data_IF_888511011807
#
_entry.id   IF_888511011807
#
_cell.length_a   1.000
_cell.length_b   1.000
_cell.length_c   1.000
_cell.angle_alpha   90.00
_cell.angle_beta   90.00
_cell.angle_gamma   90.00
#
_symmetry.space_group_name_H-M   'P 1'
#
loop_
_entity.id
_entity.type
_entity.pdbx_description
1 polymer ?
#
# COMPACT_ATOMS: atom_id res chain seq x y z
N UNK A 1 3.66 43.55 35.63
CA UNK A 1 3.09 41.80 36.23
C UNK A 1 4.00 40.73 35.09
N UNK A 2 5.70 40.33 35.48
CA UNK A 2 6.12 39.35 34.20
C UNK A 2 5.78 38.09 35.01
N UNK A 3 5.11 37.64 33.51
CA UNK A 3 5.47 36.06 33.45
C UNK A 3 6.76 35.55 33.28
N UNK A 4 7.14 34.63 34.08
CA UNK A 4 8.89 33.57 32.98
C UNK A 4 8.34 33.15 32.31
N UNK A 5 8.84 32.81 30.88
CA UNK A 5 9.09 31.69 29.87
C UNK A 5 9.50 30.25 30.43
N UNK A 6 8.64 29.23 30.16
CA UNK A 6 9.23 27.98 30.10
C UNK A 6 10.55 27.97 28.44
N UNK A 7 11.19 27.26 29.21
CA UNK A 7 12.74 27.40 28.05
C UNK A 7 12.44 25.21 28.06
N UNK A 8 12.06 24.84 27.23
CA UNK A 8 11.95 23.54 26.69
C UNK A 8 13.58 22.74 25.99
N UNK A 9 14.08 22.58 27.08
CA UNK A 9 15.30 22.03 26.27
C UNK A 9 15.06 20.24 25.93
N UNK A 10 15.62 19.76 25.14
CA UNK A 10 15.23 18.74 24.66
C UNK A 10 16.20 17.38 25.35
N UNK A 11 15.20 16.59 25.49
CA UNK A 11 15.52 15.32 26.75
C UNK A 11 16.23 14.34 25.42
N UNK A 12 17.59 13.67 26.18
CA UNK A 12 18.18 12.51 25.70
C UNK A 12 17.27 11.78 25.01
N UNK A 13 17.71 11.06 23.41
CA UNK A 13 16.90 10.09 22.85
C UNK A 13 17.38 9.02 23.41
N UNK A 14 16.30 8.11 24.07
CA UNK A 14 17.24 7.08 25.17
C UNK A 14 17.19 5.45 24.03
N UNK A 15 17.99 4.72 24.22
CA UNK A 15 18.40 3.83 23.30
C UNK A 15 17.06 2.55 22.79
N UNK A 16 16.07 2.51 23.74
CA UNK A 16 15.13 1.52 23.41
C UNK A 16 14.51 1.37 22.21
N UNK A 17 14.25 2.46 21.59
CA UNK A 17 13.52 2.45 20.30
C UNK A 17 14.89 1.86 19.36
N UNK A 18 15.53 1.08 19.20
CA UNK A 18 16.32 0.38 18.51
C UNK A 18 16.06 -1.54 18.97
N UNK A 19 15.88 -1.89 20.09
CA UNK A 19 15.73 -2.74 20.57
C UNK A 19 14.21 -3.57 20.22
N UNK A 20 13.02 -2.56 20.53
CA UNK A 20 11.75 -3.14 20.04
C UNK A 20 12.13 -4.02 18.66
N UNK A 21 12.30 -3.05 17.92
CA UNK A 21 12.57 -3.78 16.19
C UNK A 21 13.42 -5.03 16.06
N UNK A 22 14.14 -5.19 16.62
CA UNK A 22 14.77 -6.29 16.64
C UNK A 22 13.88 -7.73 17.08
N UNK A 23 13.51 -7.56 18.18
CA UNK A 23 12.46 -8.38 18.78
C UNK A 23 11.32 -8.92 18.23
N UNK A 24 10.75 -7.87 17.37
CA UNK A 24 9.69 -7.99 16.31
C UNK A 24 10.00 -9.04 14.64
N UNK A 25 11.07 -8.64 14.61
CA UNK A 25 11.69 -9.21 13.30
C UNK A 25 12.11 -10.58 13.57
N UNK A 26 13.06 -11.11 14.87
CA UNK A 26 12.93 -12.34 15.11
C UNK A 26 12.16 -13.17 15.33
N UNK A 27 11.20 -13.01 16.14
CA UNK A 27 9.68 -13.54 16.05
C UNK A 27 9.25 -13.95 15.50
N UNK A 28 9.27 -12.96 14.38
CA UNK A 28 8.73 -12.93 13.01
C UNK A 28 9.15 -14.33 12.47
N UNK A 29 10.63 -13.99 12.10
CA UNK A 29 11.11 -15.90 11.61
C UNK A 29 10.94 -16.93 12.54
N UNK A 30 10.76 -17.04 13.74
CA UNK A 30 10.06 -18.21 14.64
C UNK A 30 8.79 -18.84 13.99
N UNK A 31 7.84 -17.59 13.79
CA UNK A 31 6.66 -18.31 13.48
C UNK A 31 6.30 -18.70 12.28
N UNK A 32 7.29 -18.38 11.77
CA UNK A 32 7.08 -18.67 9.96
C UNK A 32 7.08 -20.15 10.00
N UNK A 33 8.42 -20.17 10.69
CA UNK A 33 9.11 -21.90 10.57
C UNK A 33 8.50 -23.04 11.09
N UNK A 34 7.53 -22.65 11.98
CA UNK A 34 6.75 -23.88 13.16
C UNK A 34 5.32 -24.41 12.94
N UNK A 35 4.71 -23.74 11.25
CA UNK A 35 3.43 -24.23 11.54
C UNK A 35 3.05 -24.37 9.96
N UNK A 36 2.69 -25.48 9.26
CA UNK A 36 1.91 -26.06 8.56
C UNK A 36 0.63 -27.02 8.94
N UNK A 37 -0.85 -25.90 8.83
CA UNK A 37 -1.65 -26.56 9.74
C UNK A 37 -2.08 -28.06 8.38
N UNK A 38 -2.45 -28.96 9.22
CA UNK A 38 -3.22 -30.17 8.31
C UNK A 38 -4.45 -29.72 7.13
N UNK A 39 -4.96 -28.72 7.11
CA UNK A 39 -6.14 -28.54 6.26
C UNK A 39 -5.95 -27.20 5.29
N UNK A 40 -4.02 -27.63 4.73
CA UNK A 40 -4.22 -26.84 3.84
C UNK A 40 -4.67 -27.25 2.12
N UNK A 41 -4.74 -28.61 2.14
CA UNK A 41 -5.08 -29.46 0.71
C UNK A 41 -6.63 -28.89 -0.20
N UNK A 42 -7.05 -28.37 1.09
CA UNK A 42 -8.19 -28.00 0.02
C UNK A 42 -7.88 -26.41 -0.32
N UNK A 43 -7.17 -25.60 0.01
CA UNK A 43 -7.02 -24.27 -0.22
C UNK A 43 -5.57 -23.96 -0.87
N UNK A 44 -4.55 -25.10 -1.62
CA UNK A 44 -3.93 -24.79 -2.67
C UNK A 44 -4.61 -25.82 -3.84
N UNK A 45 -5.98 -26.64 -3.74
CA UNK A 45 -6.35 -26.80 -4.98
C UNK A 45 -7.12 -25.40 -5.96
N UNK A 46 -7.36 -24.27 -5.16
CA UNK A 46 -7.97 -23.35 -5.83
C UNK A 46 -7.04 -22.16 -6.09
N UNK A 47 -5.97 -22.29 -5.98
CA UNK A 47 -4.76 -21.24 -6.75
C UNK A 47 -3.57 -22.03 -7.98
N UNK A 48 -3.96 -23.62 -8.12
CA UNK A 48 -3.23 -24.14 -8.83
C UNK A 48 -3.75 -24.63 -9.98
N UNK A 49 -4.81 -24.45 -9.96
CA UNK A 49 -5.73 -24.47 -10.89
C UNK A 49 -6.14 -23.23 -12.05
N UNK A 50 -6.04 -21.88 -11.33
CA UNK A 50 -5.96 -21.01 -12.55
C UNK A 50 -4.77 -20.90 -13.42
N UNK A 51 -5.53 -21.49 -14.53
CA UNK A 51 -4.71 -20.95 -15.70
C UNK A 51 -5.38 -19.53 -16.30
N UNK A 52 -4.21 -18.62 -16.37
CA UNK A 52 -3.87 -17.03 -16.95
C UNK A 52 -5.08 -17.42 -18.52
N UNK A 53 -6.08 -16.34 -18.35
CA UNK A 53 -6.73 -16.51 -20.08
C UNK A 53 -5.99 -16.31 -21.00
N UNK A 54 -4.58 -15.68 -20.96
CA UNK A 54 -4.09 -15.11 -22.21
C UNK A 54 -3.07 -16.60 -21.97
N UNK A 55 -3.55 -18.13 -21.71
CA UNK A 55 -2.95 -19.54 -22.46
C UNK A 55 -1.56 -19.26 -21.81
N UNK A 56 -1.00 -18.60 -21.00
CA UNK A 56 0.39 -18.89 -20.58
C UNK A 56 0.08 -19.76 -19.43
N UNK A 57 1.46 -20.64 -19.01
CA UNK A 57 1.40 -21.44 -17.74
C UNK A 57 1.96 -20.51 -17.08
N UNK A 58 2.37 -18.82 -17.02
CA UNK A 58 3.35 -17.89 -16.66
C UNK A 58 2.12 -18.16 -15.16
N UNK A 59 2.90 -17.90 -14.06
CA UNK A 59 1.82 -17.69 -12.98
C UNK A 59 2.33 -16.50 -11.81
N UNK A 60 1.35 -15.63 -11.26
CA UNK A 60 1.55 -14.50 -10.88
C UNK A 60 1.49 -14.27 -9.45
N UNK A 61 2.25 -13.43 -8.67
CA UNK A 61 2.54 -12.61 -7.87
C UNK A 61 2.33 -11.49 -7.56
N UNK A 62 1.20 -10.67 -7.19
CA UNK A 62 1.16 -9.59 -6.87
C UNK A 62 0.90 -8.93 -5.81
N UNK A 63 2.19 -8.06 -5.53
CA UNK A 63 3.02 -6.78 -4.27
C UNK A 63 2.22 -5.71 -4.40
N UNK A 64 1.07 -5.51 -3.36
CA UNK A 64 0.34 -4.09 -3.95
C UNK A 64 1.02 -3.07 -2.54
N UNK A 65 1.61 -1.66 -3.19
CA UNK A 65 2.41 -0.78 -2.29
C UNK A 65 1.09 0.42 -1.67
N UNK A 66 0.21 -0.52 -0.52
CA UNK A 66 -0.16 0.07 0.42
C UNK A 66 0.32 1.62 0.95
N UNK A 67 0.50 2.77 0.26
CA UNK A 67 0.69 3.95 0.84
C UNK A 67 -0.55 4.55 1.75
N UNK A 68 -0.37 5.35 2.41
CA UNK A 68 -1.81 5.95 3.41
C UNK A 68 -2.24 7.17 2.43
N UNK A 69 -3.49 7.10 2.57
CA UNK A 69 -4.00 7.97 1.40
C UNK A 69 -3.84 7.46 0.05
N UNK A 70 -3.81 6.87 -0.41
CA UNK A 70 -3.79 6.36 -1.73
C UNK A 70 -4.65 5.38 -2.00
N UNK A 71 -5.91 5.15 -1.53
CA UNK A 71 -6.98 4.55 -1.81
C UNK A 71 -6.68 2.87 -1.19
N UNK A 72 -5.21 2.48 -0.83
CA UNK A 72 -5.21 1.19 -0.90
C UNK A 72 -5.96 0.22 -0.29
N UNK A 73 -6.55 0.87 0.92
CA UNK A 73 -7.73 -0.08 1.87
C UNK A 73 -8.83 -0.10 0.85
N UNK A 74 -9.11 0.69 0.57
CA UNK A 74 -10.81 0.57 -0.47
C UNK A 74 -9.92 -0.38 -1.80
N UNK A 75 -9.05 -0.39 -2.30
CA UNK A 75 -8.74 -0.88 -2.84
C UNK A 75 -8.26 -3.17 -2.85
N UNK A 76 -7.69 -2.68 -1.25
CA UNK A 76 -7.53 -3.98 -0.85
C UNK A 76 -8.89 -5.09 -0.62
N UNK A 77 -10.25 -4.30 -0.44
CA UNK A 77 -11.57 -4.62 0.01
C UNK A 77 -12.02 -5.33 -1.57
N UNK A 78 -12.02 -4.04 -2.67
CA UNK A 78 -12.46 -4.28 -4.26
C UNK A 78 -11.73 -5.70 -4.46
N UNK A 79 -10.32 -5.89 -4.07
CA UNK A 79 -9.98 -7.26 -4.53
C UNK A 79 -10.03 -8.20 -3.74
N UNK A 80 -10.36 -8.05 -2.30
CA UNK A 80 -10.62 -9.22 -1.72
C UNK A 80 -11.65 -9.84 -2.05
N UNK A 81 -12.84 -9.15 -2.43
CA UNK A 81 -14.55 -9.70 -2.99
C UNK A 81 -14.14 -9.98 -4.24
N UNK A 82 -13.16 -9.22 -5.47
CA UNK A 82 -13.47 -9.80 -6.93
C UNK A 82 -12.77 -11.57 -7.00
N UNK A 83 -11.50 -11.48 -6.38
CA UNK A 83 -10.23 -12.29 -6.47
C UNK A 83 -10.04 -13.50 -5.27
N UNK A 84 -9.87 -14.85 -5.75
CA UNK A 84 -9.22 -15.43 -4.81
C UNK A 84 -7.82 -15.29 -3.85
N UNK A 85 -7.22 -15.77 -3.45
CA UNK A 85 -6.05 -15.59 -2.90
C UNK A 85 -5.61 -13.94 -2.28
N UNK A 86 -6.28 -13.24 -2.31
CA UNK A 86 -6.26 -11.98 -1.56
C UNK A 86 -6.13 -11.40 0.01
N UNK A 87 -4.92 -11.15 0.62
CA UNK A 87 -4.14 -10.97 1.72
C UNK A 87 -4.27 -9.49 2.04
N UNK A 88 -4.69 -8.93 2.82
CA UNK A 88 -4.72 -7.44 3.05
C UNK A 88 -5.48 -6.87 4.77
N UNK A 89 -4.29 -5.62 5.00
CA UNK A 89 -4.89 -5.74 6.32
C UNK A 89 -6.60 -4.92 6.05
N UNK A 90 -7.13 -4.86 5.17
CA UNK A 90 -8.74 -4.89 5.56
C UNK A 90 -9.76 -5.82 4.72
N UNK A 91 -9.07 -7.44 5.21
CA UNK A 91 -9.86 -8.25 4.75
C UNK A 91 -9.01 -9.46 3.80
N UNK A 92 -8.81 -10.83 4.09
CA UNK A 92 -8.70 -11.97 3.25
C UNK A 92 -9.87 -12.22 2.05
N UNK A 93 -9.28 -12.79 1.00
CA UNK A 93 -10.63 -13.13 -0.05
C UNK A 93 -11.20 -14.69 0.66
N UNK A 94 -10.47 -15.16 1.71
CA UNK A 94 -11.25 -16.10 2.12
C UNK A 94 -11.72 -16.10 3.71
N UNK A 95 -11.78 -14.97 4.26
CA UNK A 95 -12.03 -14.91 5.19
C UNK A 95 -13.20 -13.70 4.98
N UNK A 96 -13.27 -13.39 4.24
CA UNK A 96 -14.73 -12.69 3.71
C UNK A 96 -15.86 -12.92 3.26
N UNK A 97 -16.28 -12.89 4.18
CA UNK A 97 -18.14 -13.60 4.05
C UNK A 97 -18.55 -12.06 3.18
N UNK A 98 -19.53 -12.93 2.22
CA UNK A 98 -20.15 -12.15 1.24
C UNK A 98 -21.36 -11.13 1.43
N UNK A 99 -21.64 -11.51 2.83
CA UNK A 99 -22.57 -10.45 3.88
C UNK A 99 -21.72 -9.12 4.32
N UNK A 100 -21.73 -8.36 4.82
CA UNK A 100 -21.62 -7.81 6.11
C UNK A 100 -22.90 -8.21 7.01
N UNK A 101 -22.83 -9.22 7.29
CA UNK A 101 -23.36 -9.74 8.53
C UNK A 101 -22.69 -8.41 9.66
N UNK A 102 -23.14 -8.00 10.50
CA UNK A 102 -23.17 -6.99 11.07
C UNK A 102 -22.06 -8.06 11.98
N UNK A 103 -20.63 -8.03 11.76
CA UNK A 103 -19.45 -8.23 12.67
C UNK A 103 -20.03 -7.21 14.16
N UNK A 104 -21.13 -7.44 14.61
CA UNK A 104 -20.92 -6.78 15.63
C UNK A 104 -20.50 -8.22 16.65
N UNK A 105 -20.29 -7.41 17.78
CA UNK A 105 -20.30 -7.99 19.37
C UNK A 105 -19.26 -9.07 19.69
N UNK A 106 -18.53 -10.01 18.63
CA UNK A 106 -18.39 -11.60 19.12
C UNK A 106 -16.36 -11.73 19.02
N UNK A 107 -15.78 -10.44 18.76
CA UNK A 107 -14.57 -10.41 19.42
C UNK A 107 -14.45 -9.82 20.67
N UNK A 108 -14.16 -11.70 21.68
CA UNK A 108 -14.47 -11.13 23.17
C UNK A 108 -13.51 -10.10 23.62
N UNK A 109 -12.19 -9.66 22.96
CA UNK A 109 -11.24 -8.97 23.64
C UNK A 109 -11.80 -7.27 23.39
N UNK A 110 -12.25 -6.75 23.98
CA UNK A 110 -12.74 -5.15 24.12
C UNK A 110 -11.37 -4.27 23.85
N UNK A 111 -10.70 -4.95 24.03
CA UNK A 111 -9.46 -3.86 23.78
C UNK A 111 -8.74 -3.90 22.23
N UNK A 112 -9.41 -4.62 21.51
CA UNK A 112 -9.11 -3.89 19.75
C UNK A 112 -10.34 -3.57 19.20
N UNK A 113 -11.46 -3.49 19.74
CA UNK A 113 -12.37 -2.20 19.72
C UNK A 113 -12.02 -0.86 20.08
N UNK A 114 -11.63 -0.87 20.80
CA UNK A 114 -10.82 0.38 21.32
C UNK A 114 -9.51 1.30 20.40
N UNK A 115 -9.13 0.24 19.84
CA UNK A 115 -7.94 0.74 19.07
C UNK A 115 -8.20 1.04 17.46
N UNK A 116 -9.54 1.10 16.95
CA UNK A 116 -10.29 1.14 15.79
C UNK A 116 -9.91 -0.19 14.66
N UNK A 117 -9.51 -1.04 15.52
CA UNK A 117 -9.33 -2.34 14.57
C UNK A 117 -11.12 -3.31 14.27
N UNK A 118 -11.83 -2.68 13.59
CA UNK A 118 -13.00 -2.96 13.11
C UNK A 118 -13.17 -4.77 12.55
N UNK A 119 -13.57 -5.47 12.50
CA UNK A 119 -14.13 -6.36 11.90
C UNK A 119 -13.63 -7.11 10.50
N UNK A 120 -13.78 -5.73 9.61
CA UNK A 120 -13.21 -5.58 8.67
C UNK A 120 -11.34 -5.67 8.86
N UNK A 121 -10.80 -5.83 9.43
CA UNK A 121 -8.97 -5.41 9.32
C UNK A 121 -8.34 -6.80 10.12
N UNK A 122 -7.93 -7.03 9.35
CA UNK A 122 -7.07 -8.19 10.01
C UNK A 122 -5.62 -7.49 10.75
N UNK A 123 -5.28 -7.92 11.92
CA UNK A 123 -4.28 -7.42 12.54
C UNK A 123 -3.09 -7.93 11.52
N UNK A 124 -1.76 -7.42 11.73
CA UNK A 124 -0.78 -7.56 10.87
C UNK A 124 0.37 -8.50 11.54
N UNK A 125 -0.16 -8.95 12.75
CA UNK A 125 0.14 -9.92 13.79
C UNK A 125 -0.53 -11.31 13.35
N UNK A 126 -1.95 -11.17 12.85
CA UNK A 126 -2.28 -12.76 12.58
C UNK A 126 -2.23 -12.76 10.97
N UNK A 127 -1.93 -11.60 10.35
CA UNK A 127 -1.43 -11.62 8.86
C UNK A 127 0.08 -12.74 8.76
N UNK A 128 0.98 -12.17 9.38
CA UNK A 128 2.06 -12.64 9.58
C UNK A 128 1.92 -14.43 10.20
N UNK A 129 1.51 -14.37 11.29
CA UNK A 129 1.15 -16.22 12.06
C UNK A 129 0.23 -17.07 11.21
N UNK A 130 -0.49 -16.48 10.34
CA UNK A 130 -1.21 -17.02 9.13
C UNK A 130 -0.20 -17.12 8.34
N UNK A 131 0.88 -16.25 7.81
CA UNK A 131 1.32 -16.49 6.26
C UNK A 131 0.58 -15.87 4.66
N UNK A 132 1.67 -16.05 4.49
CA UNK A 132 1.44 -15.42 2.98
C UNK A 132 1.22 -16.49 1.71
N UNK A 133 1.50 -17.47 1.75
CA UNK A 133 1.82 -18.64 1.22
C UNK A 133 0.89 -18.98 0.08
N UNK A 134 -0.24 -18.99 0.30
CA UNK A 134 -1.69 -19.01 -0.35
C UNK A 134 -2.19 -17.73 -1.24
N UNK A 135 -1.22 -16.66 -0.89
CA UNK A 135 -1.83 -15.49 -1.41
C UNK A 135 -1.14 -15.17 -2.95
N UNK A 136 -2.33 -14.89 -4.00
CA UNK A 136 -2.21 -14.17 -4.88
C UNK A 136 -1.75 -12.66 -5.30
N UNK A 137 -2.08 -12.25 -4.18
CA UNK A 137 -2.32 -10.80 -4.49
C UNK A 137 -2.22 -9.90 -2.50
N UNK A 138 -0.51 -9.57 -2.06
CA UNK A 138 -0.86 -8.94 -0.94
C UNK A 138 -0.90 -7.52 -0.75
N UNK A 139 -1.78 -7.02 -0.35
CA UNK A 139 -2.44 -5.98 -0.09
C UNK A 139 -2.04 -4.92 0.85
N UNK A 140 -0.85 -4.66 1.62
CA UNK A 140 -0.48 -4.46 3.16
C UNK A 140 0.29 -3.40 3.38
N UNK A 141 -0.07 -2.67 4.53
CA UNK A 141 0.30 -1.27 4.67
C UNK A 141 1.83 -2.05 5.39
N UNK A 142 2.93 -2.10 5.16
CA UNK A 142 3.96 -2.69 5.66
C UNK A 142 5.50 -1.55 4.91
N UNK A 143 6.46 -2.15 5.77
CA UNK A 143 7.76 -1.54 5.40
C UNK A 143 8.19 -1.99 4.64
N UNK A 144 9.04 -1.43 3.61
CA UNK A 144 9.83 -1.65 2.35
C UNK A 144 10.09 -3.41 2.50
N UNK A 145 11.15 -3.39 3.65
CA UNK A 145 12.07 -4.65 3.96
C UNK A 145 10.71 -5.66 3.97
N UNK A 146 10.23 -5.61 4.25
CA UNK A 146 8.92 -7.25 4.91
C UNK A 146 8.76 -7.36 3.67
N UNK A 147 8.99 -6.81 2.50
CA UNK A 147 8.66 -7.73 0.94
C UNK A 147 9.76 -8.61 0.43
N UNK A 148 10.79 -8.25 1.10
CA UNK A 148 12.16 -8.80 0.70
C UNK A 148 11.39 -10.77 1.26
N UNK A 149 11.22 -10.82 2.78
CA UNK A 149 10.75 -11.85 3.05
C UNK A 149 9.70 -12.67 2.50
N UNK A 150 8.63 -11.72 2.22
CA UNK A 150 7.63 -12.43 1.78
C UNK A 150 7.41 -12.62 0.59
N UNK A 151 8.32 -11.96 -0.35
CA UNK A 151 8.41 -12.65 -1.93
C UNK A 151 9.12 -13.54 -1.88
N UNK A 152 10.13 -13.42 -1.09
CA UNK A 152 10.55 -14.96 -0.72
C UNK A 152 10.20 -16.30 -1.01
N UNK A 153 8.44 -16.69 -0.07
CA UNK A 153 7.95 -17.43 -0.30
C UNK A 153 7.60 -17.72 -1.61
N UNK A 154 7.87 -16.70 -3.12
CA UNK A 154 7.11 -16.72 -4.36
C UNK A 154 8.22 -17.16 -5.47
N UNK A 155 9.10 -18.16 -4.96
CA UNK A 155 10.20 -17.94 -5.89
C UNK A 155 9.96 -18.45 -7.29
N UNK A 156 8.74 -19.44 -7.75
CA UNK A 156 8.46 -19.59 -9.27
C UNK A 156 7.31 -19.20 -9.81
N UNK A 157 7.18 -17.75 -8.94
CA UNK A 157 6.80 -16.96 -9.85
C UNK A 157 6.76 -15.99 -10.03
N UNK A 158 6.24 -14.99 -11.15
CA UNK A 158 6.31 -13.78 -11.50
C UNK A 158 5.55 -12.65 -10.54
N UNK A 159 7.02 -12.55 -9.62
CA UNK A 159 6.73 -10.85 -9.10
C UNK A 159 6.24 -9.45 -9.66
N UNK A 160 4.95 -9.29 -9.19
CA UNK A 160 4.59 -7.83 -9.34
C UNK A 160 4.42 -7.15 -8.89
N UNK A 161 4.93 -5.68 -8.62
CA UNK A 161 4.52 -4.80 -8.07
C UNK A 161 3.67 -3.77 -8.13
N UNK A 162 2.86 -3.91 -7.62
CA UNK A 162 1.59 -2.67 -7.73
C UNK A 162 1.63 -1.79 -7.02
N UNK A 163 2.17 -0.24 -7.65
CA UNK A 163 2.16 0.82 -7.02
C UNK A 163 1.44 2.28 -7.23
N UNK A 164 0.74 2.36 -6.40
CA UNK A 164 -0.76 3.58 -6.65
C UNK A 164 0.33 4.64 -6.71
N UNK A 165 -0.41 5.91 -8.31
CA UNK A 165 0.40 6.79 -8.04
C UNK A 165 -0.84 7.77 -7.65
N UNK A 166 -0.44 8.87 -6.76
CA UNK A 166 -1.21 10.21 -6.64
C UNK A 166 -0.48 11.50 -6.87
N UNK A 167 -1.11 12.37 -7.33
CA UNK A 167 -0.33 13.83 -7.26
C UNK A 167 0.26 14.10 -6.16
N UNK A 168 1.34 14.62 -5.87
CA UNK A 168 1.91 14.87 -4.81
C UNK A 168 1.28 15.99 -3.50
N UNK A 169 0.76 17.04 -4.17
CA UNK A 169 -0.02 18.01 -3.46
C UNK A 169 -1.58 17.91 -3.43
N UNK A 170 -2.15 16.89 -4.29
CA UNK A 170 -3.63 16.31 -3.63
C UNK A 170 -2.86 15.09 -2.57
N UNK A 171 -2.03 14.27 -2.72
CA UNK A 171 -1.78 13.30 -1.66
C UNK A 171 -1.41 14.11 -0.08
N UNK A 172 -0.49 15.25 -0.33
CA UNK A 172 -0.31 15.48 1.01
C UNK A 172 -1.52 16.89 1.39
N UNK A 173 -2.33 17.20 0.69
CA UNK A 173 -3.69 17.94 1.17
C UNK A 173 -4.32 16.89 1.83
N UNK A 174 -4.51 15.15 1.28
CA UNK A 174 -5.60 14.65 1.89
C UNK A 174 -4.60 13.96 3.12
N UNK A 175 -3.23 14.07 3.39
CA UNK A 175 -2.86 13.37 4.80
C UNK A 175 -3.23 14.51 5.73
N UNK A 176 -2.60 15.62 5.30
CA UNK A 176 -3.13 17.06 6.60
C UNK A 176 -4.23 16.66 6.82
N UNK A 177 -5.59 16.90 5.57
CA UNK A 177 -6.60 16.57 6.58
C UNK A 177 -6.89 15.09 6.85
N UNK A 178 -6.02 13.85 6.88
CA UNK A 178 -6.25 12.90 7.86
C UNK A 178 -5.88 13.51 9.34
N UNK A 179 -4.54 13.73 9.50
CA UNK A 179 -4.23 14.41 10.44
C UNK A 179 -4.94 15.16 11.11
N UNK A 180 -5.95 15.64 10.67
CA UNK A 180 -6.84 17.30 11.32
C UNK A 180 -5.99 18.78 11.15
N UNK A 181 -4.89 18.30 10.60
CA UNK A 181 -3.95 19.68 10.09
C UNK A 181 -4.27 20.51 9.27
N UNK A 182 -4.95 21.85 9.68
CA UNK A 182 -5.14 22.78 8.83
C UNK A 182 -4.23 23.28 7.91
N UNK A 183 -4.40 23.29 6.66
CA UNK A 183 -2.79 23.46 5.17
C UNK A 183 -2.98 24.85 5.13
N UNK A 184 -3.98 25.59 5.29
CA UNK A 184 -4.23 27.36 4.92
C UNK A 184 -3.09 27.86 6.20
N UNK A 185 -3.14 27.45 7.24
CA UNK A 185 -2.51 27.49 8.36
C UNK A 185 -0.89 27.43 8.52
N UNK A 186 -0.84 25.74 8.10
CA UNK A 186 0.39 25.57 8.00
C UNK A 186 1.36 25.95 6.81
N UNK A 187 1.10 26.81 5.79
CA UNK A 187 1.35 27.50 5.11
C UNK A 187 1.15 29.04 4.84
N UNK A 188 0.71 29.18 5.86
CA UNK A 188 0.24 30.72 6.60
C UNK A 188 1.63 31.53 5.82
N UNK A 189 2.48 30.89 6.06
CA UNK A 189 3.95 31.96 6.07
C UNK A 189 5.29 31.09 5.27
N UNK A 190 5.02 30.72 4.41
CA UNK A 190 5.62 29.82 3.43
C UNK A 190 5.70 28.17 3.21
N UNK A 191 6.45 27.42 2.12
CA UNK A 191 6.70 26.42 2.14
C UNK A 191 7.42 25.53 3.61
N UNK A 192 8.01 26.61 4.11
CA UNK A 192 9.02 26.09 5.49
C UNK A 192 8.25 25.04 6.47
N UNK A 193 6.89 25.14 6.41
CA UNK A 193 6.25 23.66 7.21
C UNK A 193 5.62 22.57 6.43
N UNK A 194 6.19 22.36 5.05
CA UNK A 194 5.04 21.41 4.45
C UNK A 194 5.58 19.90 4.74
N UNK A 195 6.59 19.93 5.83
CA UNK A 195 6.89 17.95 5.96
C UNK A 195 5.79 17.62 7.04
N UNK A 196 5.67 19.02 7.92
CA UNK A 196 4.49 18.11 9.34
C UNK A 196 3.34 17.31 9.31
N UNK A 197 3.08 16.97 8.07
CA UNK A 197 1.69 16.27 7.59
C UNK A 197 2.41 14.93 6.90
N UNK A 198 3.58 14.82 6.56
CA UNK A 198 4.31 13.66 5.95
C UNK A 198 5.41 13.09 7.02
N UNK A 199 5.08 13.43 8.69
CA UNK A 199 6.21 12.68 9.21
C UNK A 199 5.75 11.63 9.63
N UNK A 200 4.75 10.94 9.16
CA UNK A 200 4.86 9.17 9.56
C UNK A 200 4.78 7.91 8.57
N UNK A 201 5.43 7.31 8.60
CA UNK A 201 5.31 5.97 7.96
C UNK A 201 5.43 5.95 6.60
N UNK A 202 6.65 6.76 5.90
CA UNK A 202 6.76 6.71 4.73
C UNK A 202 7.84 5.92 4.01
N UNK A 203 8.23 4.51 5.28
CA UNK A 203 9.62 4.13 5.05
C UNK A 203 8.85 2.72 4.34
N UNK A 204 7.64 2.78 3.39
CA UNK A 204 7.17 1.80 2.68
C UNK A 204 7.77 1.50 1.16
N UNK A 205 8.41 2.19 1.19
CA UNK A 205 9.11 2.25 -0.42
C UNK A 205 11.02 2.72 -0.69
N UNK A 206 11.00 1.36 -1.15
CA UNK A 206 12.70 1.64 -1.76
C UNK A 206 13.17 1.19 -2.99
N UNK A 207 13.95 1.66 -3.74
CA UNK A 207 14.23 1.43 -4.60
C UNK A 207 15.13 -0.25 -5.13
N UNK A 208 15.23 -0.52 -3.88
CA UNK A 208 15.58 -2.07 -3.49
C UNK A 208 14.49 -2.72 -3.56
N UNK A 209 13.12 -2.72 -3.94
CA UNK A 209 12.24 -3.33 -4.04
C UNK A 209 12.40 -3.72 -5.45
N UNK A 210 13.25 -3.09 -6.54
CA UNK A 210 13.03 -3.19 -7.57
C UNK A 210 14.02 -4.63 -7.76
N UNK A 211 14.37 -5.00 -6.92
CA UNK A 211 15.77 -6.12 -6.72
C UNK A 211 14.87 -7.49 -6.99
N UNK A 212 14.17 -7.14 -5.57
CA UNK A 212 13.40 -8.66 -5.69
C UNK A 212 11.67 -8.69 -6.04
N UNK A 213 11.39 -7.44 -7.42
CA UNK A 213 10.42 -7.81 -8.00
C UNK A 213 10.25 -7.86 -9.62
N UNK A 214 10.05 -8.33 -10.20
CA UNK A 214 10.21 -8.68 -11.70
C UNK A 214 9.57 -8.04 -12.78
N UNK A 215 8.94 -6.96 -12.13
CA UNK A 215 8.07 -6.15 -13.10
C UNK A 215 7.07 -5.00 -12.03
N UNK A 216 6.69 -4.28 -12.73
CA UNK A 216 6.21 -2.60 -11.55
C UNK A 216 4.89 -2.21 -13.01
N UNK A 217 3.98 -2.02 -11.99
CA UNK A 217 2.64 -1.75 -12.67
C UNK A 217 1.99 -0.06 -11.59
N UNK A 218 2.80 0.70 -12.17
CA UNK A 218 1.81 2.47 -11.81
C UNK A 218 0.83 2.22 -12.35
N UNK A 219 -0.35 2.42 -11.61
CA UNK A 219 -1.33 2.87 -11.78
C UNK A 219 -1.80 4.35 -11.27
N UNK A 220 -3.05 4.93 -11.96
CA UNK A 220 -3.30 6.17 -11.48
C UNK A 220 -4.69 5.49 -10.30
N UNK A 221 -4.72 6.06 -9.14
CA UNK A 221 -5.54 5.59 -7.67
C UNK A 221 -6.70 5.88 -8.53
N UNK A 222 -7.14 7.30 -8.78
CA UNK A 222 -8.33 7.42 -9.75
C UNK A 222 -8.70 6.79 -10.18
N UNK A 223 -7.90 5.91 -11.24
CA UNK A 223 -8.50 5.63 -12.28
C UNK A 223 -8.16 3.65 -12.20
N UNK A 224 -8.99 3.11 -11.02
CA UNK A 224 -8.75 1.63 -9.99
C UNK A 224 -9.36 0.42 -11.34
N UNK A 225 -10.28 0.90 -11.77
CA UNK A 225 -10.78 0.09 -13.09
C UNK A 225 -10.14 -0.24 -13.90
N UNK A 226 -9.38 0.84 -14.34
CA UNK A 226 -7.84 0.39 -15.66
C UNK A 226 -7.01 -1.21 -14.82
N UNK A 227 -7.05 -0.82 -13.39
CA UNK A 227 -6.05 -1.87 -13.11
C UNK A 227 -6.55 -3.31 -13.12
N UNK A 228 -8.17 -3.01 -12.46
CA UNK A 228 -8.59 -4.25 -12.60
C UNK A 228 -9.41 -4.97 -13.64
N UNK A 229 -9.15 -4.65 -14.88
CA UNK A 229 -9.56 -4.85 -16.34
C UNK A 229 -8.53 -5.59 -16.36
N UNK A 230 -6.74 -5.28 -15.69
CA UNK A 230 -5.69 -5.90 -16.23
C UNK A 230 -5.61 -7.29 -15.20
N UNK A 231 -5.64 -6.94 -14.04
CA UNK A 231 -5.97 -8.24 -13.28
C UNK A 231 -6.91 -9.38 -13.35
N UNK A 232 -7.64 -9.07 -14.00
CA UNK A 232 -8.89 -9.68 -14.46
C UNK A 232 -8.71 -10.90 -15.62
N UNK A 233 -7.10 -10.42 -16.10
CA UNK A 233 -6.67 -11.69 -17.15
C UNK A 233 -5.44 -12.85 -16.11
N UNK A 234 -5.83 -12.45 -15.00
CA UNK A 234 -4.33 -12.69 -14.05
C UNK A 234 -4.38 -13.50 -12.82
N UNK A 235 -5.50 -12.93 -11.91
CA UNK A 235 -6.17 -13.45 -11.03
C UNK A 235 -7.42 -14.09 -10.69
N UNK A 236 -7.66 -15.41 -10.36
CA UNK A 236 -8.44 -16.34 -10.06
C UNK A 236 -9.98 -15.52 -10.14
N UNK A 237 -10.95 -14.68 -10.30
CA UNK A 237 -12.20 -14.48 -10.01
C UNK A 237 -13.02 -15.27 -9.21
N UNK A 238 -13.66 -15.06 -8.02
CA UNK A 238 -14.29 -15.50 -7.01
C UNK A 238 -15.63 -15.87 -7.79
N UNK A 239 -15.91 -17.23 -7.48
CA UNK A 239 -17.51 -17.47 -8.02
C UNK A 239 -18.26 -17.36 -6.76
N UNK A 240 -19.47 -16.24 -6.73
CA UNK A 240 -19.91 -16.18 -5.40
C UNK A 240 -21.78 -16.90 -6.05
N UNK A 241 -21.73 -17.83 -5.12
CA UNK A 241 -23.23 -18.52 -5.72
C UNK A 241 -23.98 -17.36 -5.55
N UNK A 242 -25.56 -17.48 -6.17
CA UNK A 242 -26.29 -16.18 -6.69
C UNK A 242 -26.98 -16.35 -5.38
N UNK A 243 -27.24 -17.25 -5.19
CA UNK A 243 -27.98 -17.50 -3.20
C UNK A 243 -27.49 -16.61 -1.95
N UNK A 244 -26.29 -15.55 -2.89
CA UNK A 244 -25.56 -14.39 -1.66
C UNK A 244 -25.85 -13.49 -2.44
N UNK A 245 -26.21 -13.41 -3.57
CA UNK A 245 -26.04 -12.01 -4.15
C UNK A 245 -27.32 -11.01 -3.15
N UNK A 246 -27.07 -10.12 -2.97
CA UNK A 246 -27.58 -9.13 -2.29
C UNK A 246 -26.76 -7.90 -2.68
N UNK A 247 -27.25 -6.66 -3.17
CA UNK A 247 -26.30 -5.86 -3.75
C UNK A 247 -24.97 -5.35 -3.22
N UNK A 248 -24.46 -4.70 -3.86
CA UNK A 248 -23.41 -4.58 -3.49
C UNK A 248 -23.63 -2.92 -3.22
N UNK A 249 -23.50 -2.45 -2.16
CA UNK A 249 -23.87 -0.82 -1.91
C UNK A 249 -22.49 -0.41 -1.74
N UNK A 250 -21.70 0.11 -3.01
CA UNK A 250 -20.61 0.63 -2.71
C UNK A 250 -21.14 2.30 -2.24
N UNK A 251 -20.91 2.68 -0.69
CA UNK A 251 -22.07 3.37 -0.50
C UNK A 251 -20.73 5.18 -0.47
N UNK A 252 -20.49 5.28 -1.93
CA UNK A 252 -20.21 6.61 -1.98
C UNK A 252 -20.63 6.80 -4.05
N UNK A 253 -21.38 7.32 -4.23
CA UNK A 253 -21.79 7.71 -5.58
C UNK A 253 -20.27 8.48 -6.36
N UNK A 254 -19.45 7.71 -6.82
CA UNK A 254 -18.15 7.76 -7.51
C UNK A 254 -18.34 9.41 -8.56
N UNK A 255 -19.83 9.52 -9.31
CA UNK A 255 -19.71 10.75 -9.92
C UNK A 255 -19.65 12.04 -9.33
N UNK A 256 -20.52 12.34 -8.11
CA UNK A 256 -20.15 13.84 -7.27
C UNK A 256 -18.77 14.21 -7.49
N UNK A 257 -17.84 13.06 -6.70
CA UNK A 257 -16.44 13.31 -6.65
C UNK A 257 -15.27 14.22 -7.32
N UNK A 258 -16.09 13.25 -8.97
CA UNK A 258 -15.33 13.94 -10.11
C UNK A 258 -15.95 15.92 -10.69
N UNK A 259 -16.92 15.94 -9.95
CA UNK A 259 -17.15 17.20 -10.58
C UNK A 259 -16.36 18.50 -9.45
N UNK A 260 -16.45 17.86 -8.38
CA UNK A 260 -15.95 19.06 -7.36
C UNK A 260 -14.15 19.00 -7.45
N UNK A 261 -13.80 17.81 -7.95
CA UNK A 261 -12.16 18.14 -8.27
C UNK A 261 -11.55 18.77 -9.27
N UNK A 262 -12.37 19.14 -10.75
CA UNK A 262 -12.57 20.23 -11.81
C UNK A 262 -12.06 21.52 -11.11
N UNK A 263 -12.80 21.79 -10.19
CA UNK A 263 -13.33 23.12 -9.31
C UNK A 263 -12.16 23.24 -8.71
N UNK A 264 -11.15 22.18 -8.45
CA UNK A 264 -10.06 22.27 -7.26
C UNK A 264 -8.92 23.13 -7.97
N UNK A 265 -8.44 23.27 -9.09
CA UNK A 265 -7.47 23.97 -8.90
C UNK A 265 -7.52 25.15 -8.86
N UNK A 266 -8.76 25.88 -8.91
CA UNK A 266 -8.61 27.58 -7.96
C UNK A 266 -8.85 27.26 -6.59
N UNK A 267 -9.20 26.51 -6.32
CA UNK A 267 -9.35 26.08 -4.43
C UNK A 267 -7.87 25.94 -4.37
N UNK A 268 -7.22 24.87 -4.47
CA UNK A 268 -5.87 24.63 -3.60
C UNK A 268 -5.24 25.75 -4.16
N UNK A 269 -5.19 26.91 -4.82
CA UNK A 269 -4.03 28.34 -4.74
C UNK A 269 -4.86 29.01 -3.82
N UNK A 270 -6.03 29.04 -3.52
CA UNK A 270 -6.61 29.60 -2.01
C UNK A 270 -6.62 29.38 -0.96
N UNK A 271 -6.52 27.73 -1.02
CA UNK A 271 -6.04 27.35 0.51
C UNK A 271 -4.33 27.28 0.69
N UNK A 272 -3.62 26.80 -0.22
CA UNK A 272 -2.32 27.35 -0.14
C UNK A 272 -1.35 28.68 0.70
N UNK A 273 -2.07 29.56 0.32
CA UNK A 273 -1.73 30.65 1.17
C UNK A 273 -0.46 31.15 0.69
N UNK A 274 0.51 31.66 0.99
CA UNK A 274 1.98 32.44 0.32
C UNK A 274 2.65 30.82 0.13
N UNK A 275 2.40 29.64 -0.25
CA UNK A 275 3.23 28.66 -0.67
C UNK A 275 3.01 28.14 -2.20
N UNK A 276 3.42 28.95 -3.04
CA UNK A 276 3.17 28.72 -4.36
C UNK A 276 2.86 26.84 -4.60
N UNK A 277 1.92 26.31 -5.28
CA UNK A 277 2.24 25.33 -5.68
C UNK A 277 3.12 24.57 -6.50
N UNK A 278 3.92 25.07 -7.47
CA UNK A 278 5.00 24.80 -7.78
C UNK A 278 6.23 24.52 -7.25
N UNK A 279 6.46 25.04 -5.81
CA UNK A 279 7.25 25.42 -5.38
C UNK A 279 7.28 24.30 -4.01
N UNK A 280 5.44 23.80 -3.78
CA UNK A 280 5.20 22.99 -2.72
C UNK A 280 5.30 21.58 -3.51
N UNK A 281 5.11 21.17 -5.08
CA UNK A 281 5.21 19.77 -5.44
C UNK A 281 6.87 19.85 -5.57
N UNK A 282 7.54 20.24 -6.03
CA UNK A 282 9.41 20.09 -6.23
C UNK A 282 9.65 19.78 -4.46
N UNK A 283 9.39 20.30 -3.57
CA UNK A 283 9.51 20.22 -1.95
C UNK A 283 9.13 18.86 -2.08
N UNK A 284 7.83 18.07 -2.18
CA UNK A 284 7.14 17.36 -1.73
C UNK A 284 7.84 16.10 -2.77
N UNK A 285 8.51 16.15 -3.47
CA UNK A 285 9.15 15.09 -4.70
C UNK A 285 10.50 14.93 -4.21
N UNK A 286 11.33 15.81 -3.68
CA UNK A 286 12.22 15.77 -2.62
C UNK A 286 12.43 15.48 -1.12
N UNK A 287 11.23 15.08 -1.03
CA UNK A 287 11.00 14.44 0.33
C UNK A 287 10.96 13.29 0.21
N UNK A 288 9.90 12.55 -0.64
CA UNK A 288 9.28 11.33 -0.59
C UNK A 288 9.77 10.43 -1.94
N UNK A 289 10.56 9.67 -2.03
CA UNK A 289 11.47 9.09 -3.34
C UNK A 289 10.35 8.55 -4.21
N UNK A 290 8.99 7.82 -3.38
CA UNK A 290 7.95 7.51 -4.35
C UNK A 290 7.52 8.57 -4.94
N UNK A 291 6.94 9.77 -4.42
CA UNK A 291 6.06 11.06 -5.37
C UNK A 291 7.28 11.08 -6.81
N UNK A 292 9.19 11.20 -6.57
CA UNK A 292 9.86 11.06 -7.91
C UNK A 292 9.94 10.20 -8.87
N UNK A 293 9.54 9.15 -8.18
CA UNK A 293 9.97 7.51 -8.76
C UNK A 293 8.46 7.31 -9.75
N UNK A 294 7.02 7.69 -9.17
CA UNK A 294 6.16 6.97 -9.87
C UNK A 294 5.73 8.53 -10.82
N UNK A 295 6.16 9.89 -10.87
CA UNK A 295 6.14 10.31 -11.80
C UNK A 295 6.33 10.78 -13.02
N UNK A 296 8.07 10.24 -12.44
CA UNK A 296 9.30 10.17 -13.60
C UNK A 296 8.98 8.97 -14.51
N UNK A 297 8.11 8.05 -14.11
CA UNK A 297 7.55 6.65 -14.99
C UNK A 297 5.99 6.63 -14.83
N UNK A 298 5.14 7.42 -14.85
CA UNK A 298 3.94 7.73 -15.29
C UNK A 298 4.00 8.45 -16.90
N UNK A 299 3.88 8.34 -17.89
CA UNK A 299 3.66 7.95 -19.18
C UNK A 299 1.83 8.51 -18.94
N UNK A 300 1.60 9.65 -19.76
CA UNK A 300 0.23 9.62 -19.73
C UNK A 300 -0.68 8.98 -19.81
N UNK A 301 -0.89 7.97 -20.20
CA UNK A 301 -1.80 6.58 -19.67
C UNK A 301 -1.38 6.46 -18.29
N UNK A 302 -2.93 6.30 -17.90
CA UNK A 302 -3.86 5.75 -16.81
C UNK A 302 -3.05 4.89 -16.04
N UNK A 303 -2.34 3.95 -16.57
CA UNK A 303 -1.91 2.53 -16.60
C UNK A 303 -0.51 2.57 -17.10
N UNK A 304 0.84 2.21 -16.50
CA UNK A 304 2.36 2.04 -17.13
C UNK A 304 2.69 0.68 -16.50
N UNK A 305 3.32 -0.40 -17.25
CA UNK A 305 3.74 -1.67 -16.89
C UNK A 305 5.22 -1.20 -17.43
N UNK A 306 6.07 -1.85 -16.64
CA UNK A 306 7.25 -1.91 -16.67
C UNK A 306 8.14 -3.26 -16.07
N UNK A 307 9.16 -3.38 -16.88
CA UNK A 307 10.44 -4.82 -16.65
C UNK A 307 11.02 -3.77 -15.74
N UNK A 308 11.28 -4.59 -14.40
CA UNK A 308 12.06 -4.43 -13.17
C UNK A 308 13.66 -4.67 -13.48
N UNK A 309 13.78 -5.42 -14.47
CA UNK A 309 15.16 -5.30 -15.24
C UNK A 309 15.91 -4.25 -15.93
N UNK A 310 14.72 -3.63 -16.82
CA UNK A 310 15.08 -2.62 -17.25
C UNK A 310 15.16 -1.04 -16.37
N UNK A 311 14.74 -1.13 -14.99
CA UNK A 311 15.03 -0.03 -14.04
C UNK A 311 16.13 -0.43 -13.39
N UNK A 312 16.99 -1.03 -13.19
CA UNK A 312 18.08 -1.17 -12.03
C UNK A 312 19.36 0.05 -13.63
N UNK A 313 19.33 -0.39 -14.40
CA UNK A 313 19.50 0.35 -15.57
C UNK A 313 19.82 1.81 -15.38
N UNK A 314 18.76 2.11 -14.88
CA UNK A 314 17.80 3.50 -15.03
C UNK A 314 18.20 4.35 -13.97
N UNK A 315 18.65 3.74 -12.75
CA UNK A 315 18.96 4.20 -11.62
C UNK A 315 20.28 5.21 -11.11
N UNK A 316 20.65 6.33 -10.92
CA UNK A 316 21.25 6.69 -11.34
C UNK A 316 22.62 6.28 -10.13
N UNK A 317 24.02 5.62 -9.71
CA UNK A 317 24.62 5.23 -9.33
C UNK A 317 24.62 3.69 -9.04
N UNK A 318 23.87 3.37 -9.82
CA UNK A 318 24.23 1.81 -10.01
C UNK A 318 25.33 1.54 -10.74
N UNK A 319 26.57 1.20 -10.34
CA UNK A 319 27.74 1.11 -11.24
C UNK A 319 27.64 -0.73 -11.01
N UNK A 320 27.40 -0.88 -12.50
CA UNK A 320 27.91 -2.24 -12.78
C UNK A 320 28.53 -2.70 -12.11
N UNK A 321 29.04 -3.52 -11.33
CA UNK A 321 29.84 -4.45 -10.60
C UNK A 321 29.73 -5.82 -12.35
N UNK A 322 30.83 -5.15 -13.30
CA UNK A 322 31.42 -5.97 -13.87
C UNK A 322 31.85 -6.86 -13.33
N UNK A 323 31.36 -8.09 -12.90
CA UNK A 323 31.66 -9.47 -12.35
C UNK A 323 33.30 -9.54 -13.49
N UNK A 324 34.34 -8.95 -13.53
CA UNK A 324 35.29 -9.63 -13.94
C UNK A 324 35.97 -10.81 -13.50
N UNK A 325 35.21 -12.01 -14.19
CA UNK A 325 35.92 -13.67 -13.95
C UNK A 325 37.10 -13.18 -14.45
N UNK A 326 38.09 -13.59 -12.92
CA UNK A 326 39.40 -13.96 -13.31
C UNK A 326 39.40 -15.41 -13.86
N UNK A 327 40.32 -15.19 -14.75
CA UNK A 327 40.50 -16.26 -15.39
C UNK A 327 41.61 -17.06 -14.78
#
# INVERSE_FOLDING_TARGET
>A
MNVPGRSCKPGPTSPLRRGVLVFLTANYLLVIAARQPSNERVRQHAFHEHRPKNGTDERFFFGHLHFMKTAGTSLNNIMARRYHGVCGHKGYSFDQEIEPVFRQADDPNPYYRKLGFGPDRVRIQIMVARGFQNCALVSHEMDWQIWINTTALFKNLTKVLLIPYREPVDHFLSICNHHGIHVSSLLKNGCSDYDKCLQKNMDRFSDQLFDIFDKVIIYDYDDIHSLINLLDNYMPRRILELSQKHRFSSGRNISEDKILRDQTNSGAELILGKCEIKTLRRLLRARVRFFEFAEQHKNEKRLTILDALSFRDMLPGTITRTSSKAD
#
